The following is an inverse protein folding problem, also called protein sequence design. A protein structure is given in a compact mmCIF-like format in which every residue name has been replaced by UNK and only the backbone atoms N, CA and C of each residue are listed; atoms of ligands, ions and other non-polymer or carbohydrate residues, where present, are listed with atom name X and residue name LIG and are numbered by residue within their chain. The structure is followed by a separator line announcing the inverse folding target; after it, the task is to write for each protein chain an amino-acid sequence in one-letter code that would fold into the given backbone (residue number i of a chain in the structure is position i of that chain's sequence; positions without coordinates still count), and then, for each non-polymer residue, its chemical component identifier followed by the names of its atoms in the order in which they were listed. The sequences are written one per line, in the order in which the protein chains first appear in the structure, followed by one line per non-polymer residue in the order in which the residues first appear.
data_IF_469110167927
#
_entry.id   IF_469110167927
#
_cell.length_a   1.000
_cell.length_b   1.000
_cell.length_c   1.000
_cell.angle_alpha   90.00
_cell.angle_beta   90.00
_cell.angle_gamma   90.00
#
_symmetry.space_group_name_H-M   'P 1'
#
loop_
_entity.id
_entity.type
_entity.pdbx_description
1 polymer ?
#
# COMPACT_ATOMS: atom_id res chain seq x y z
N UNK A 1 18.65 -0.51 23.95
CA UNK A 1 17.72 -1.75 23.27
C UNK A 1 17.30 -0.61 22.54
N UNK A 2 17.19 -1.57 21.25
CA UNK A 2 17.33 -0.54 19.98
C UNK A 2 15.47 -1.08 19.89
N UNK A 3 14.70 0.24 19.63
CA UNK A 3 12.39 0.17 19.75
C UNK A 3 12.53 0.41 18.26
N UNK A 4 11.79 -0.21 18.11
CA UNK A 4 10.68 -0.16 16.31
C UNK A 4 9.06 0.21 16.75
N UNK A 5 9.00 1.10 15.90
CA UNK A 5 7.67 1.06 15.72
C UNK A 5 7.24 0.17 14.81
N UNK A 6 5.27 -0.29 15.92
CA UNK A 6 5.03 -1.56 14.91
C UNK A 6 4.50 -1.41 13.60
N UNK A 7 4.32 -2.02 12.76
CA UNK A 7 3.87 -2.22 11.49
C UNK A 7 2.48 -2.94 11.26
N UNK A 8 1.90 -3.85 12.63
CA UNK A 8 0.70 -4.48 12.86
C UNK A 8 0.68 -5.41 14.00
N UNK A 9 -0.51 -5.49 14.49
CA UNK A 9 -0.35 -5.95 16.06
C UNK A 9 -0.89 -7.56 15.73
N UNK A 10 -1.03 -7.93 15.01
CA UNK A 10 -1.37 -9.33 14.52
C UNK A 10 -0.94 -10.28 15.34
N UNK A 11 0.55 -10.84 15.24
CA UNK A 11 1.35 -11.64 15.97
C UNK A 11 1.31 -11.51 17.60
N UNK A 12 0.89 -10.06 17.94
CA UNK A 12 0.50 -9.84 19.53
C UNK A 12 -0.33 -10.91 19.90
N UNK A 13 -1.08 -10.24 19.26
CA UNK A 13 -3.11 -10.68 19.23
C UNK A 13 -3.33 -12.06 19.05
N UNK A 14 -2.64 -12.83 18.21
CA UNK A 14 -2.54 -14.43 18.14
C UNK A 14 -1.73 -15.03 19.01
N UNK A 15 -0.70 -14.57 20.34
CA UNK A 15 -0.26 -14.53 20.99
C UNK A 15 -1.76 -15.00 22.41
N UNK A 16 -2.05 -14.10 22.06
CA UNK A 16 -3.70 -13.58 23.26
C UNK A 16 -4.19 -15.00 22.83
N UNK A 17 -4.86 -15.29 21.48
CA UNK A 17 -5.87 -16.41 21.66
C UNK A 17 -5.05 -17.57 22.24
N UNK A 18 -3.36 -18.00 21.89
CA UNK A 18 -2.60 -19.22 22.04
C UNK A 18 -2.84 -19.34 23.82
N UNK A 19 -2.49 -17.79 24.49
CA UNK A 19 -2.67 -17.94 25.92
C UNK A 19 -4.52 -17.83 26.35
N UNK A 20 -5.05 -18.41 25.40
CA UNK A 20 -6.77 -18.86 26.51
C UNK A 20 -7.43 -17.80 25.91
N UNK A 21 -7.88 -16.61 25.47
CA UNK A 21 -9.23 -15.75 25.12
C UNK A 21 -9.43 -16.31 23.91
N UNK A 22 -10.86 -16.67 24.26
CA UNK A 22 -11.92 -16.66 22.88
C UNK A 22 -11.97 -15.88 22.29
N UNK A 23 -11.55 -13.96 22.07
CA UNK A 23 -11.78 -13.07 21.45
C UNK A 23 -10.86 -12.45 21.36
N UNK A 24 -10.14 -11.15 20.67
CA UNK A 24 -9.32 -10.33 21.19
C UNK A 24 -9.70 -9.22 20.38
N UNK A 25 -9.25 -8.11 20.53
CA UNK A 25 -9.32 -6.71 19.40
C UNK A 25 -8.55 -5.57 19.91
N UNK A 26 -8.16 -4.99 19.16
CA UNK A 26 -7.03 -3.47 19.81
C UNK A 26 -8.01 -2.75 18.35
N UNK A 27 -7.91 -1.47 18.99
CA UNK A 27 -7.55 -0.30 18.13
C UNK A 27 -6.38 0.27 18.54
N UNK A 28 -5.30 0.50 17.26
CA UNK A 28 -3.64 0.76 17.58
C UNK A 28 -3.67 1.94 16.38
N UNK A 29 -2.47 2.36 16.91
CA UNK A 29 -1.54 3.39 15.90
C UNK A 29 -0.30 2.40 15.07
N UNK A 30 -0.62 1.96 13.83
CA UNK A 30 0.16 1.33 13.37
C UNK A 30 1.04 2.29 12.42
N UNK A 31 2.72 2.11 11.66
CA UNK A 31 3.50 3.11 11.54
C UNK A 31 4.26 1.96 10.04
N UNK A 32 3.80 2.38 9.10
CA UNK A 32 4.43 1.94 7.75
C UNK A 32 5.19 2.90 6.48
N UNK A 33 6.15 2.74 6.22
CA UNK A 33 6.70 3.89 5.13
C UNK A 33 6.20 4.39 4.06
N UNK A 34 5.22 4.38 4.31
CA UNK A 34 4.59 4.24 2.24
C UNK A 34 4.50 5.76 2.26
N UNK A 35 4.48 6.13 0.99
CA UNK A 35 4.07 7.47 0.58
C UNK A 35 2.94 8.63 1.24
N UNK A 36 2.70 9.31 1.27
CA UNK A 36 2.00 10.47 1.32
C UNK A 36 1.12 10.89 0.78
N UNK A 37 -0.07 10.42 0.55
CA UNK A 37 -1.42 10.79 -0.65
C UNK A 37 -2.97 10.75 -0.02
N UNK A 38 -3.50 10.92 -0.54
CA UNK A 38 -5.00 11.51 -0.09
C UNK A 38 -5.75 9.94 0.63
N UNK A 39 -4.77 8.59 0.79
CA UNK A 39 -5.46 7.16 1.23
C UNK A 39 -4.14 7.28 2.49
N UNK A 40 -3.48 7.57 2.07
CA UNK A 40 -2.12 6.83 3.24
C UNK A 40 -1.19 7.97 3.49
N UNK A 41 -1.16 7.35 5.17
CA UNK A 41 -0.42 8.51 6.14
C UNK A 41 0.19 7.61 6.58
N UNK A 42 2.03 7.76 6.74
CA UNK A 42 2.86 6.86 7.81
C UNK A 42 2.18 6.50 9.06
N UNK A 43 1.60 7.06 9.80
CA UNK A 43 0.65 6.59 11.00
C UNK A 43 -0.86 6.56 10.71
N UNK A 44 -1.23 5.37 10.67
CA UNK A 44 -2.80 5.43 10.48
C UNK A 44 -3.18 4.45 11.81
N UNK A 45 -4.91 4.66 11.80
CA UNK A 45 -5.50 3.56 12.90
C UNK A 45 -5.89 2.06 12.39
N UNK A 46 -5.80 1.40 12.73
CA UNK A 46 -6.50 0.16 12.42
C UNK A 46 -6.94 -0.54 13.62
N UNK A 47 -8.37 -1.16 13.81
CA UNK A 47 -8.56 -1.85 14.42
C UNK A 47 -8.20 -3.22 13.69
N UNK A 48 -8.09 -4.41 14.81
CA UNK A 48 -7.81 -6.18 15.00
C UNK A 48 -8.20 -6.50 15.45
N UNK A 49 -9.52 -7.86 14.99
CA UNK A 49 -9.61 -8.50 15.78
C UNK A 49 -9.40 -9.88 15.69
N UNK A 50 -9.27 -10.88 16.36
CA UNK A 50 -9.49 -12.06 16.44
C UNK A 50 -10.15 -13.05 17.47
N UNK A 51 -10.89 -14.15 16.80
CA UNK A 51 -11.85 -14.66 17.26
C UNK A 51 -11.57 -16.57 17.44
N UNK A 52 -11.27 -16.93 18.44
CA UNK A 52 -11.06 -18.78 18.38
C UNK A 52 -12.46 -19.27 17.83
N UNK A 53 -12.31 -20.08 16.94
CA UNK A 53 -13.47 -21.25 16.75
C UNK A 53 -14.22 -20.58 15.37
N UNK A 54 -13.34 -19.67 14.80
CA UNK A 54 -14.26 -18.68 14.14
C UNK A 54 -13.52 -19.48 12.57
N UNK A 55 -14.04 -19.18 11.09
CA UNK A 55 -13.21 -18.62 9.87
C UNK A 55 -13.68 -17.46 8.96
N UNK A 56 -13.09 -17.52 8.42
CA UNK A 56 -13.46 -16.02 7.35
C UNK A 56 -14.93 -16.29 6.83
N UNK A 57 -15.69 -17.02 6.47
CA UNK A 57 -16.76 -16.97 6.39
C UNK A 57 -17.55 -16.40 7.54
N UNK A 58 -17.24 -16.61 8.86
CA UNK A 58 -18.63 -16.20 9.99
C UNK A 58 -17.68 -14.83 9.75
N UNK A 59 -16.27 -14.21 9.92
CA UNK A 59 -15.54 -13.26 9.79
C UNK A 59 -16.10 -12.29 8.51
N UNK A 60 -16.56 -12.86 7.31
CA UNK A 60 -17.55 -11.82 6.34
C UNK A 60 -18.66 -11.82 6.93
N UNK A 61 -19.66 -12.08 7.60
CA UNK A 61 -21.06 -11.99 8.56
C UNK A 61 -20.59 -10.85 9.54
N UNK A 62 -19.60 -11.30 9.78
CA UNK A 62 -19.49 -10.12 11.44
C UNK A 62 -19.00 -8.47 10.78
N UNK A 63 -18.35 -9.19 9.67
CA UNK A 63 -17.57 -7.39 9.04
C UNK A 63 -19.30 -6.65 8.20
N UNK A 64 -20.27 -7.93 7.95
CA UNK A 64 -21.29 -6.72 6.75
C UNK A 64 -22.14 -6.25 8.30
N UNK A 65 -22.37 -6.77 9.78
CA UNK A 65 -22.94 -6.57 10.26
C UNK A 65 -22.68 -5.75 11.45
N UNK A 66 -21.31 -5.44 11.96
CA UNK A 66 -20.52 -4.44 11.73
C UNK A 66 -20.31 -3.18 11.18
N UNK A 67 -20.49 -3.12 9.97
CA UNK A 67 -20.71 -2.32 9.13
C UNK A 67 -21.68 -1.14 8.57
N UNK A 68 -22.68 -2.50 8.58
CA UNK A 68 -24.42 -1.85 8.22
C UNK A 68 -24.53 -0.82 9.80
N UNK A 69 -24.11 -1.89 11.05
CA UNK A 69 -23.95 -0.79 12.17
C UNK A 69 -23.83 0.34 12.51
N UNK A 70 -22.38 0.35 12.27
CA UNK A 70 -21.43 1.86 12.23
C UNK A 70 -22.46 2.62 10.96
N UNK A 71 -22.91 2.28 10.02
CA UNK A 71 -23.71 3.54 8.94
C UNK A 71 -25.27 3.67 9.37
N UNK A 72 -25.72 2.91 10.54
CA UNK A 72 -27.22 3.32 10.73
C UNK A 72 -26.85 4.11 11.71
N UNK A 73 -26.00 3.31 13.07
CA UNK A 73 -25.45 4.58 14.06
C UNK A 73 -24.87 5.97 13.75
N UNK A 74 -24.45 5.98 12.29
CA UNK A 74 -23.62 7.12 12.18
C UNK A 74 -24.23 8.42 11.50
N UNK A 75 -24.80 7.63 10.34
CA UNK A 75 -25.69 8.52 9.38
C UNK A 75 -27.60 8.06 9.46
N UNK A 76 -27.53 7.26 10.24
CA UNK A 76 -29.16 7.07 10.17
C UNK A 76 -29.84 6.63 9.11
N UNK A 77 -29.11 5.79 8.32
CA UNK A 77 -28.81 4.96 7.09
C UNK A 77 -27.66 4.37 6.79
N UNK A 78 -28.27 2.72 6.22
CA UNK A 78 -27.28 1.86 6.02
C UNK A 78 -26.73 2.79 4.37
N UNK A 79 -27.17 3.84 3.63
CA UNK A 79 -26.72 3.96 2.48
C UNK A 79 -26.32 5.64 2.86
N UNK A 80 -24.72 5.87 2.53
CA UNK A 80 -24.31 7.02 2.54
C UNK A 80 -23.74 7.74 1.27
N UNK A 81 -23.31 8.94 1.32
CA UNK A 81 -23.15 9.27 0.54
C UNK A 81 -21.13 9.47 0.50
N UNK A 82 -20.85 9.43 -0.69
CA UNK A 82 -19.47 9.50 -0.73
C UNK A 82 -18.92 9.66 -2.29
N UNK A 83 -18.65 11.44 -2.19
CA UNK A 83 -17.97 12.04 -3.34
C UNK A 83 -19.98 11.89 -4.04
N UNK A 84 -19.40 11.52 -5.69
CA UNK A 84 -20.78 11.13 -6.06
C UNK A 84 -21.63 10.11 -6.17
N UNK A 85 -21.13 9.08 -5.46
CA UNK A 85 -21.72 8.13 -5.22
C UNK A 85 -22.29 7.64 -3.81
N UNK A 86 -23.60 6.64 -3.98
CA UNK A 86 -24.18 6.02 -2.82
C UNK A 86 -23.75 4.62 -2.61
N UNK A 87 -23.31 4.69 -1.49
CA UNK A 87 -22.86 3.24 -0.78
C UNK A 87 -23.69 2.75 -0.25
N UNK A 88 -24.15 1.49 -0.08
CA UNK A 88 -25.02 1.06 1.00
C UNK A 88 -24.04 -0.42 1.66
N UNK A 89 -24.46 -0.25 2.71
CA UNK A 89 -23.25 -1.31 3.91
C UNK A 89 -24.40 -2.19 4.21
N UNK A 90 -25.91 -2.03 3.22
CA UNK A 90 -26.76 -3.60 3.88
C UNK A 90 -26.15 -4.86 3.54
N UNK A 91 -26.19 -5.44 4.22
CA UNK A 91 -25.85 -7.03 3.96
C UNK A 91 -27.36 -7.38 3.12
N UNK A 92 -26.55 -8.59 2.23
CA UNK A 92 -25.08 -9.26 2.52
C UNK A 92 -24.53 -8.52 1.04
N UNK A 93 -22.92 -8.94 0.97
CA UNK A 93 -21.72 -8.13 0.21
C UNK A 93 -22.04 -9.23 -0.43
N UNK A 94 -21.69 -8.88 -2.36
CA UNK A 94 -21.14 -9.84 -3.08
C UNK A 94 -19.94 -10.50 -2.63
N UNK A 95 -19.15 -11.55 -3.14
CA UNK A 95 -18.27 -12.35 -2.91
C UNK A 95 -17.63 -12.93 -4.16
N UNK A 96 -16.72 -12.47 -4.44
CA UNK A 96 -16.18 -12.82 -6.13
C UNK A 96 -14.50 -12.98 -5.68
N UNK A 97 -14.54 -14.30 -6.18
CA UNK A 97 -12.90 -14.55 -5.89
C UNK A 97 -11.79 -13.55 -7.02
N UNK A 98 -10.34 -13.73 -6.33
CA UNK A 98 -9.22 -12.56 -6.81
C UNK A 98 -9.51 -13.09 -8.12
N UNK A 99 -8.80 -14.07 -9.33
CA UNK A 99 -8.84 -14.56 -10.25
C UNK A 99 -9.58 -14.60 -10.93
N UNK A 100 -11.26 -14.90 -10.86
CA UNK A 100 -11.99 -14.27 -11.28
C UNK A 100 -12.61 -13.15 -11.21
N UNK A 101 -12.13 -12.16 -10.19
CA UNK A 101 -12.47 -10.72 -10.81
C UNK A 101 -11.41 -9.79 -11.73
N UNK A 102 -10.32 -10.60 -11.03
CA UNK A 102 -9.21 -10.45 -12.71
C UNK A 102 -9.48 -10.41 -14.26
N UNK A 103 -10.66 -11.88 -14.57
CA UNK A 103 -10.84 -12.45 -15.59
C UNK A 103 -12.46 -11.47 -15.81
N UNK A 104 -13.29 -11.11 -15.40
CA UNK A 104 -13.77 -10.24 -15.08
C UNK A 104 -13.95 -8.66 -16.02
N UNK A 105 -12.83 -8.29 -15.49
CA UNK A 105 -12.64 -6.96 -15.73
C UNK A 105 -11.26 -6.61 -17.06
N UNK A 106 -10.74 -7.97 -16.68
CA UNK A 106 -9.54 -7.76 -17.88
C UNK A 106 -10.01 -8.65 -19.43
N UNK A 107 -10.73 -9.81 -19.27
CA UNK A 107 -10.89 -10.60 -20.29
C UNK A 107 -10.54 -12.01 -20.03
N UNK A 108 -9.45 -12.03 -19.19
CA UNK A 108 -8.14 -12.88 -19.34
C UNK A 108 -8.21 -13.85 -18.01
N UNK A 109 -8.18 -15.30 -17.81
CA UNK A 109 -7.99 -15.89 -17.35
C UNK A 109 -6.98 -16.05 -16.80
N UNK A 110 -6.22 -16.04 -15.65
CA UNK A 110 -4.81 -16.23 -15.26
C UNK A 110 -4.68 -17.42 -14.03
N UNK A 111 -5.34 -18.17 -13.76
CA UNK A 111 -5.24 -19.10 -12.72
C UNK A 111 -4.80 -20.02 -12.89
N UNK A 112 -4.39 -20.45 -14.49
CA UNK A 112 -3.72 -21.49 -14.65
C UNK A 112 -2.22 -21.45 -15.32
N UNK A 113 -1.63 -20.02 -15.36
CA UNK A 113 -0.65 -18.71 -16.12
C UNK A 113 0.71 -19.71 -14.83
N UNK A 114 1.57 -19.89 -15.34
CA UNK A 114 3.02 -19.65 -14.79
C UNK A 114 3.47 -17.92 -15.03
N UNK A 115 4.23 -18.04 -14.00
CA UNK A 115 5.12 -16.71 -13.71
C UNK A 115 5.79 -15.91 -15.40
N UNK A 116 6.20 -16.17 -16.25
CA UNK A 116 6.66 -16.39 -17.23
C UNK A 116 5.33 -15.80 -18.27
N UNK A 117 4.28 -16.30 -18.02
CA UNK A 117 3.40 -16.31 -19.02
C UNK A 117 2.48 -15.16 -18.71
N UNK A 118 2.36 -14.80 -17.07
CA UNK A 118 1.83 -13.90 -16.70
C UNK A 118 2.57 -12.58 -16.30
N UNK A 119 3.70 -12.60 -16.44
CA UNK A 119 4.54 -11.60 -16.61
C UNK A 119 4.42 -10.94 -17.88
N UNK A 120 4.53 -11.81 -18.69
CA UNK A 120 4.14 -11.22 -20.02
C UNK A 120 2.57 -10.32 -20.57
N UNK A 121 1.67 -11.58 -19.53
CA UNK A 121 -0.18 -9.93 -19.72
C UNK A 121 0.05 -9.26 -18.83
N UNK A 122 0.89 -8.81 -17.60
CA UNK A 122 1.11 -8.04 -16.81
C UNK A 122 1.30 -7.04 -18.02
N UNK A 123 2.61 -6.98 -18.43
CA UNK A 123 2.81 -6.09 -19.47
C UNK A 123 2.57 -5.61 -20.74
N UNK A 124 1.28 -6.73 -21.21
CA UNK A 124 0.56 -6.79 -22.37
C UNK A 124 -0.77 -5.86 -21.97
N UNK A 125 -1.25 -5.51 -20.54
CA UNK A 125 -1.76 -4.87 -19.72
C UNK A 125 -1.23 -3.30 -19.23
N UNK A 126 -0.17 -3.03 -20.17
CA UNK A 126 0.49 -1.78 -19.35
C UNK A 126 1.10 -1.36 -17.92
N UNK A 127 0.71 -2.62 -17.62
CA UNK A 127 1.29 -2.90 -15.84
C UNK A 127 3.27 -2.86 -15.70
N UNK A 128 3.70 -1.90 -14.94
CA UNK A 128 5.28 -1.89 -14.94
C UNK A 128 5.83 -3.39 -14.16
N UNK A 129 6.02 -3.95 -14.46
CA UNK A 129 6.84 -5.42 -13.72
C UNK A 129 8.57 -5.49 -13.65
N UNK A 130 8.84 -5.59 -12.58
CA UNK A 130 9.88 -6.03 -12.26
C UNK A 130 10.32 -7.59 -12.62
N UNK A 131 11.81 -7.57 -12.33
CA UNK A 131 12.23 -8.84 -12.16
C UNK A 131 12.39 -9.79 -11.26
N UNK A 132 11.86 -9.09 -9.29
CA UNK A 132 11.65 -9.61 -8.21
C UNK A 132 9.96 -10.26 -8.15
N UNK A 133 9.40 -9.73 -8.95
CA UNK A 133 7.71 -9.46 -8.69
C UNK A 133 7.84 -11.57 -9.29
N UNK A 134 7.08 -12.53 -8.51
CA UNK A 134 7.04 -13.67 -8.02
C UNK A 134 5.28 -13.42 -8.52
N UNK A 135 4.34 -14.82 -8.84
CA UNK A 135 3.09 -14.76 -9.30
C UNK A 135 2.03 -14.17 -8.33
N UNK A 136 2.47 -14.36 -7.06
CA UNK A 136 1.37 -13.77 -6.29
C UNK A 136 1.58 -11.93 -6.26
N UNK A 137 2.92 -11.58 -6.76
CA UNK A 137 2.99 -10.06 -6.79
C UNK A 137 2.69 -9.57 -7.85
N UNK A 138 2.65 -10.32 -8.81
CA UNK A 138 1.79 -10.36 -10.64
C UNK A 138 0.07 -10.51 -10.16
N UNK A 139 -0.21 -11.34 -9.86
CA UNK A 139 -1.63 -11.21 -9.92
C UNK A 139 -1.99 -10.24 -9.05
N UNK A 140 -1.74 -9.44 -7.25
CA UNK A 140 -1.68 -8.34 -6.85
C UNK A 140 -1.78 -7.13 -7.75
N UNK A 141 -0.65 -6.88 -8.65
CA UNK A 141 -0.28 -5.84 -9.40
C UNK A 141 -1.83 -5.54 -10.58
N UNK A 142 -2.11 -6.73 -11.00
CA UNK A 142 -2.97 -6.83 -11.88
C UNK A 142 -4.34 -6.46 -11.03
N UNK A 143 -4.36 -7.05 -9.97
CA UNK A 143 -5.90 -6.55 -9.59
C UNK A 143 -5.88 -5.69 -9.15
N UNK A 144 -4.93 -4.69 -8.55
CA UNK A 144 -4.80 -3.45 -8.05
C UNK A 144 -4.79 -2.68 -9.77
N UNK A 145 -4.17 -2.70 -10.19
CA UNK A 145 -4.69 -1.42 -11.85
C UNK A 145 -5.43 -1.77 -12.34
N UNK A 146 -6.05 -2.88 -12.69
CA UNK A 146 -7.05 -3.59 -13.70
C UNK A 146 -8.55 -3.88 -12.91
N UNK A 147 -8.57 -3.84 -11.62
CA UNK A 147 -9.85 -4.26 -11.03
C UNK A 147 -10.30 -3.54 -10.09
N UNK A 148 -9.32 -2.83 -9.05
CA UNK A 148 -9.59 -2.64 -7.82
C UNK A 148 -10.67 -1.26 -8.06
N UNK A 149 -10.79 -0.51 -9.10
CA UNK A 149 -11.52 0.83 -9.10
C UNK A 149 -12.71 0.74 -9.41
N UNK A 150 -13.33 -0.59 -10.05
CA UNK A 150 -14.43 -1.09 -10.24
C UNK A 150 -15.47 -1.11 -9.19
N UNK A 151 -14.86 -1.70 -7.76
CA UNK A 151 -15.65 -2.44 -6.54
C UNK A 151 -15.88 -1.12 -5.80
N UNK A 152 -16.83 -0.04 -6.41
CA UNK A 152 -17.71 1.06 -5.85
C UNK A 152 -18.34 0.35 -4.28
N UNK A 153 -19.43 -0.33 -4.47
CA UNK A 153 -20.25 -0.98 -3.41
C UNK A 153 -19.00 -2.04 -2.46
N UNK A 154 -19.98 -2.06 -1.51
CA UNK A 154 -18.98 -2.74 -0.79
C UNK A 154 -19.27 -4.12 -0.97
N UNK A 155 -17.73 -5.12 -1.43
CA UNK A 155 -17.48 -6.04 -2.41
C UNK A 155 -16.39 -7.24 -1.38
N UNK A 156 -16.69 -8.16 -1.40
CA UNK A 156 -15.04 -8.90 -0.93
C UNK A 156 -14.79 -9.93 -1.90
N UNK A 157 -13.50 -9.41 -1.78
CA UNK A 157 -12.69 -10.39 -2.86
C UNK A 157 -11.77 -11.23 -2.15
N UNK A 158 -12.24 -12.44 -2.50
CA UNK A 158 -11.77 -13.66 -1.58
C UNK A 158 -11.01 -14.55 -2.90
N UNK A 159 -10.15 -16.11 -1.96
CA UNK A 159 -9.65 -16.80 -2.03
C UNK A 159 -8.37 -16.46 -2.98
N UNK A 160 -7.06 -15.72 -2.09
CA UNK A 160 -6.18 -15.48 -2.52
C UNK A 160 -5.24 -15.97 -2.93
N UNK A 161 -4.30 -16.25 -3.81
CA UNK A 161 -2.74 -17.28 -3.70
C UNK A 161 -2.39 -17.14 -2.66
N UNK A 162 -1.72 -18.74 -1.87
CA UNK A 162 -0.87 -18.74 -0.88
C UNK A 162 0.29 -18.04 -0.93
N UNK A 163 0.93 -17.45 -2.31
CA UNK A 163 1.96 -16.95 -2.08
C UNK A 163 1.97 -15.19 -1.51
N UNK A 164 1.09 -14.92 -1.74
CA UNK A 164 0.36 -13.45 -1.14
C UNK A 164 0.13 -13.63 0.18
N UNK A 165 -0.15 -14.61 0.77
CA UNK A 165 -0.58 -14.83 2.07
C UNK A 165 -0.08 -15.55 3.09
N UNK A 166 1.21 -15.06 3.55
CA UNK A 166 2.14 -15.95 4.20
C UNK A 166 1.45 -16.26 6.12
N UNK A 167 0.50 -15.74 6.41
CA UNK A 167 0.15 -15.67 7.86
C UNK A 167 -1.54 -16.54 7.55
N UNK A 168 -1.80 -16.63 6.45
CA UNK A 168 -3.48 -17.51 5.87
C UNK A 168 -3.33 -18.93 5.62
N UNK A 169 -4.40 -19.85 6.60
CA UNK A 169 -4.40 -20.90 6.43
C UNK A 169 -4.81 -21.47 4.93
N UNK A 170 -4.41 -22.60 4.51
CA UNK A 170 -4.72 -22.96 3.12
C UNK A 170 -6.04 -23.30 2.90
N UNK A 171 -6.95 -23.32 1.66
CA UNK A 171 -7.85 -23.05 1.51
C UNK A 171 -8.47 -24.44 1.51
N UNK A 172 -9.51 -24.67 2.27
CA UNK A 172 -10.10 -26.30 2.14
C UNK A 172 -10.43 -26.78 1.23
N UNK A 173 -10.56 -26.42 -0.41
CA UNK A 173 -10.73 -27.33 -1.52
C UNK A 173 -9.58 -26.96 -2.23
N UNK A 174 -8.64 -26.20 -2.17
CA UNK A 174 -7.72 -25.77 -3.44
C UNK A 174 -6.44 -25.59 -2.36
N UNK A 175 -4.99 -26.22 -2.57
CA UNK A 175 -3.96 -25.95 -2.26
C UNK A 175 -3.43 -24.98 -2.66
N UNK A 176 -3.79 -24.39 -3.98
CA UNK A 176 -2.88 -23.02 -4.30
C UNK A 176 -3.48 -21.63 -4.18
N UNK A 177 -4.51 -21.70 -2.98
CA UNK A 177 -5.37 -20.58 -2.78
C UNK A 177 -5.31 -20.53 -0.96
N UNK A 178 -5.52 -19.48 -0.14
CA UNK A 178 -6.12 -19.42 1.12
C UNK A 178 -7.10 -19.22 1.01
N UNK A 179 -7.72 -19.13 2.46
CA UNK A 179 -8.66 -18.52 3.01
C UNK A 179 -8.81 -16.97 3.46
N UNK A 180 -8.94 -16.30 2.54
CA UNK A 180 -8.41 -14.85 3.02
C UNK A 180 -9.58 -14.31 1.55
N UNK A 181 -9.86 -12.71 2.84
CA UNK A 181 -10.81 -11.70 1.68
C UNK A 181 -10.22 -10.62 1.78
N UNK A 182 -10.23 -9.53 1.24
CA UNK A 182 -10.03 -8.20 1.53
C UNK A 182 -11.69 -7.70 0.88
N UNK A 183 -11.95 -6.50 1.99
CA UNK A 183 -13.29 -6.07 1.36
C UNK A 183 -12.72 -4.33 0.43
N UNK A 184 -13.44 -4.09 -0.24
CA UNK A 184 -13.51 -3.36 -1.05
C UNK A 184 -14.31 -2.52 -0.85
N UNK A 185 -14.36 -0.88 -0.98
CA UNK A 185 -15.83 0.11 -1.30
C UNK A 185 -15.01 0.90 -1.50
N UNK A 186 -15.56 1.38 -2.26
CA UNK A 186 -14.96 2.92 -3.35
C UNK A 186 -13.65 2.91 -3.93
N UNK A 187 -13.50 1.66 -4.55
CA UNK A 187 -12.35 1.36 -5.29
C UNK A 187 -11.02 1.23 -4.30
N UNK A 188 -11.21 1.17 -2.65
CA UNK A 188 -9.77 1.07 -2.31
C UNK A 188 -10.28 -0.03 -0.83
N UNK A 189 -9.27 -0.77 -0.68
CA UNK A 189 -9.83 -1.90 0.39
C UNK A 189 -9.58 -1.13 1.81
N UNK A 190 -11.07 -1.42 2.68
CA UNK A 190 -11.51 -1.02 3.51
C UNK A 190 -10.57 -2.03 5.04
N UNK A 191 -10.97 -3.48 4.58
CA UNK A 191 -10.30 -4.32 5.44
C UNK A 191 -9.79 -5.29 5.04
N UNK A 192 -8.88 -6.61 5.59
CA UNK A 192 -8.17 -7.36 5.17
C UNK A 192 -8.60 -8.67 6.71
N UNK A 193 -8.89 -9.70 6.29
CA UNK A 193 -9.01 -10.93 7.04
C UNK A 193 -8.97 -12.33 6.22
N UNK A 194 -8.56 -13.60 7.42
CA UNK A 194 -8.54 -14.62 6.95
C UNK A 194 -8.68 -15.74 8.02
N UNK A 195 -8.93 -16.89 7.74
CA UNK A 195 -8.40 -17.76 8.77
C UNK A 195 -6.97 -18.02 8.68
N UNK A 196 -6.96 -18.00 10.09
CA UNK A 196 -5.50 -18.11 10.70
C UNK A 196 -4.65 -19.30 10.09
N UNK A 197 -3.65 -19.32 9.85
CA UNK A 197 -2.67 -19.91 10.16
C UNK A 197 -2.42 -20.82 11.34
N UNK A 198 -2.35 -21.77 11.69
CA UNK A 198 -1.93 -21.69 13.24
C UNK A 198 -1.71 -23.40 13.22
N UNK A 199 -0.66 -23.87 12.19
CA UNK A 199 0.21 -24.67 11.70
C UNK A 199 2.05 -24.57 12.20
N UNK A 200 2.09 -24.60 12.70
CA UNK A 200 3.68 -24.11 13.16
C UNK A 200 4.99 -24.49 12.45
N UNK A 201 4.34 -25.82 11.56
CA UNK A 201 5.59 -25.93 10.63
C UNK A 201 4.96 -25.45 9.22
N UNK A 202 4.05 -25.41 8.65
CA UNK A 202 3.80 -24.96 7.82
C UNK A 202 3.99 -23.20 7.96
N UNK A 203 3.80 -22.45 9.02
CA UNK A 203 3.88 -21.20 9.25
C UNK A 203 5.51 -21.06 9.31
N UNK A 204 6.71 -21.63 9.62
CA UNK A 204 7.73 -22.18 9.71
C UNK A 204 8.10 -21.55 7.98
N UNK A 205 7.89 -22.83 7.33
CA UNK A 205 8.22 -22.69 5.80
C UNK A 205 7.83 -21.41 5.43
N UNK A 206 6.38 -21.09 5.32
CA UNK A 206 6.12 -19.68 5.04
C UNK A 206 6.97 -18.54 5.16
N UNK A 207 7.74 -18.61 6.43
CA UNK A 207 8.81 -17.34 7.22
C UNK A 207 9.66 -17.60 6.25
N UNK A 208 10.13 -18.69 5.56
CA UNK A 208 11.62 -19.17 5.10
C UNK A 208 11.56 -18.70 3.60
N UNK A 209 10.46 -19.06 3.07
CA UNK A 209 9.89 -18.47 1.12
C UNK A 209 10.35 -16.67 1.79
N UNK A 210 9.75 -15.93 2.76
CA UNK A 210 9.64 -14.72 2.82
C UNK A 210 10.86 -14.21 2.91
N UNK A 211 11.78 -14.97 3.70
CA UNK A 211 13.37 -14.49 3.71
C UNK A 211 13.99 -14.32 2.83
N UNK A 212 13.40 -15.65 1.68
CA UNK A 212 13.88 -15.39 0.53
C UNK A 212 14.49 -14.36 -0.45
N UNK A 213 12.74 -13.97 -0.36
CA UNK A 213 12.24 -12.89 -1.36
C UNK A 213 12.96 -12.03 -0.58
N UNK A 214 13.09 -11.47 0.61
CA UNK A 214 14.03 -10.61 0.64
C UNK A 214 15.42 -10.22 0.46
N UNK A 215 16.12 -11.52 0.54
CA UNK A 215 17.19 -12.04 -0.09
C UNK A 215 17.12 -11.30 -1.83
N UNK A 216 16.21 -11.27 -2.14
CA UNK A 216 16.45 -10.80 -3.18
C UNK A 216 15.93 -9.25 -3.69
N UNK A 217 15.31 -8.50 -2.76
CA UNK A 217 15.23 -7.32 -2.72
C UNK A 217 14.27 -6.73 -2.31
N UNK A 218 12.83 -7.44 -1.85
CA UNK A 218 11.45 -7.23 -1.08
C UNK A 218 11.29 -6.82 -0.09
N UNK A 219 11.71 -5.65 0.23
CA UNK A 219 11.87 -4.67 1.68
C UNK A 219 10.81 -5.13 2.72
N UNK A 220 9.56 -5.52 2.33
CA UNK A 220 8.59 -5.93 3.02
C UNK A 220 8.47 -7.22 3.24
N UNK A 221 9.52 -8.17 3.11
CA UNK A 221 9.54 -9.55 3.32
C UNK A 221 9.53 -9.71 5.00
N UNK A 222 8.88 -10.80 5.64
CA UNK A 222 8.71 -10.86 7.14
C UNK A 222 9.93 -11.93 7.49
N UNK A 223 10.30 -11.05 8.50
CA UNK A 223 11.24 -11.76 9.53
C UNK A 223 10.54 -13.03 9.75
N UNK A 224 11.85 -14.29 10.57
CA UNK A 224 10.85 -15.36 11.12
C UNK A 224 11.41 -14.81 12.79
N UNK A 225 10.05 -14.68 13.48
CA UNK A 225 9.73 -14.80 14.91
C UNK A 225 9.47 -15.67 15.71
N UNK A 226 10.48 -16.08 15.68
CA UNK A 226 10.92 -17.24 16.63
C UNK A 226 9.97 -17.72 18.02
N UNK A 227 9.79 -16.32 18.19
CA UNK A 227 8.63 -16.27 19.95
C UNK A 227 7.07 -16.60 19.63
N UNK A 228 6.78 -16.10 18.14
CA UNK A 228 5.69 -16.53 17.72
C UNK A 228 5.13 -17.99 17.17
N UNK A 229 6.65 -19.01 16.31
CA UNK A 229 6.82 -19.70 15.86
C UNK A 229 6.27 -20.59 17.36
N UNK A 230 7.21 -20.64 18.44
CA UNK A 230 7.42 -21.41 19.87
C UNK A 230 5.76 -20.83 20.24
N UNK A 231 5.31 -19.84 20.24
CA UNK A 231 3.98 -19.89 20.77
C UNK A 231 3.29 -20.46 19.84
N UNK A 232 2.82 -20.64 18.49
CA UNK A 232 2.13 -21.49 17.99
C UNK A 232 2.15 -23.25 18.11
N UNK A 233 3.36 -23.72 19.11
CA UNK A 233 3.93 -24.79 19.12
C UNK A 233 2.82 -25.20 20.14
N UNK A 234 2.75 -24.64 20.74
CA UNK A 234 1.80 -24.52 22.26
C UNK A 234 0.60 -24.65 21.93
N UNK A 235 -0.16 -24.41 20.85
CA UNK A 235 -1.13 -24.85 19.82
C UNK A 235 -2.16 -23.60 19.79
N UNK A 236 -2.30 -22.63 18.88
CA UNK A 236 -3.32 -22.30 18.48
C UNK A 236 -4.76 -22.61 18.04
N UNK A 237 -5.90 -22.65 18.53
CA UNK A 237 -7.08 -22.78 18.07
C UNK A 237 -7.13 -22.30 16.63
N UNK A 238 -8.59 -23.07 15.51
CA UNK A 238 -8.89 -22.62 14.72
C UNK A 238 -9.17 -21.09 15.10
N UNK A 239 -8.73 -20.33 14.34
CA UNK A 239 -9.01 -18.37 14.39
C UNK A 239 -9.25 -18.24 13.23
N UNK A 240 -9.93 -16.94 13.42
CA UNK A 240 -10.52 -15.67 11.99
C UNK A 240 -9.68 -14.17 12.93
N UNK A 241 -9.23 -13.43 11.76
CA UNK A 241 -8.87 -12.36 12.29
C UNK A 241 -9.11 -11.62 11.31
N UNK A 242 -9.49 -9.88 11.49
CA UNK A 242 -9.24 -8.88 10.79
C UNK A 242 -8.96 -7.83 11.11
N UNK A 243 -8.24 -7.14 10.37
CA UNK A 243 -8.18 -5.85 10.20
C UNK A 243 -8.79 -5.15 9.25
N UNK A 244 -9.05 -3.60 10.03
CA UNK A 244 -10.18 -2.72 9.74
C UNK A 244 -9.84 -1.20 9.79
N UNK A 245 -9.39 -1.15 8.35
CA UNK A 245 -8.92 0.60 8.40
C UNK A 245 -9.60 1.73 9.25
N UNK A 246 -9.71 2.18 10.03
CA UNK A 246 -10.69 2.76 10.78
C UNK A 246 -10.55 4.18 9.97
N UNK A 247 -9.54 5.00 9.87
CA UNK A 247 -9.08 6.44 9.33
C UNK A 247 -10.27 6.14 8.09
N UNK A 248 -9.42 4.96 7.20
CA UNK A 248 -10.75 5.02 5.69
C UNK A 248 -12.02 5.00 6.16
N UNK A 249 -12.59 4.21 7.17
CA UNK A 249 -14.47 3.99 7.54
C UNK A 249 -14.57 4.95 7.76
N UNK A 250 -13.74 6.23 8.70
CA UNK A 250 -14.19 7.13 8.69
C UNK A 250 -14.40 8.28 7.96
N UNK A 251 -13.66 8.18 6.52
CA UNK A 251 -13.39 8.74 5.16
C UNK A 251 -14.37 8.64 4.60
N UNK A 252 -15.39 7.22 4.83
CA UNK A 252 -16.78 6.74 4.43
C UNK A 252 -17.94 7.77 4.70
N UNK A 253 -17.53 7.03 6.11
CA UNK A 253 -18.92 7.35 6.81
C UNK A 253 -19.05 9.09 6.93
N UNK A 254 -18.14 9.67 6.89
CA UNK A 254 -18.15 11.66 6.91
C UNK A 254 -17.99 11.95 5.72
N UNK A 255 -17.87 11.32 4.34
CA UNK A 255 -17.48 12.21 2.92
C UNK A 255 -16.38 12.84 2.99
N UNK A 256 -15.74 12.51 3.69
CA UNK A 256 -14.30 12.79 3.29
C UNK A 256 -13.41 12.48 2.16
N UNK A 257 -12.81 13.10 1.29
CA UNK A 257 -11.96 12.67 0.59
C UNK A 257 -10.29 12.62 0.39
N UNK A 258 -9.82 12.66 1.92
CA UNK A 258 -8.46 12.84 2.02
C UNK A 258 -8.16 12.05 3.53
N UNK A 259 -7.29 11.03 3.96
CA UNK A 259 -7.14 11.04 5.13
C UNK A 259 -6.67 12.05 6.15
N UNK A 260 -6.39 12.94 5.68
CA UNK A 260 -5.44 13.83 6.58
C UNK A 260 -6.34 14.95 6.85
N UNK A 261 -7.81 14.73 6.47
CA UNK A 261 -9.23 16.00 6.59
C UNK A 261 -9.47 14.81 8.38
N UNK A 262 -9.78 13.74 8.16
CA UNK A 262 -9.94 12.32 9.60
C UNK A 262 -8.80 12.28 10.43
N UNK A 263 -7.66 12.75 9.86
CA UNK A 263 -6.69 12.71 11.26
C UNK A 263 -6.37 14.48 11.90
N UNK A 264 -6.53 14.32 13.63
CA UNK A 264 -6.35 15.23 14.12
C UNK A 264 -4.79 15.82 14.00
N UNK A 265 -3.65 15.41 13.80
CA UNK A 265 -2.33 15.73 13.31
C UNK A 265 -1.78 15.04 12.54
N UNK A 266 -2.31 15.00 10.61
CA UNK A 266 -1.74 14.44 9.66
C UNK A 266 -0.35 14.84 9.68
N UNK A 267 0.79 13.83 9.14
CA UNK A 267 1.79 14.65 8.64
C UNK A 267 1.99 15.06 7.32
N UNK A 268 2.41 16.48 7.01
CA UNK A 268 2.09 17.35 6.48
C UNK A 268 3.53 17.59 5.46
N UNK A 269 3.93 17.22 4.32
CA UNK A 269 5.22 17.43 3.40
C UNK A 269 5.69 18.47 4.31
N UNK A 270 6.80 18.46 4.20
CA UNK A 270 8.04 19.80 4.24
C UNK A 270 7.38 20.88 3.34
N UNK A 271 7.15 22.39 3.59
CA UNK A 271 7.12 23.44 2.33
C UNK A 271 8.30 23.22 1.77
N UNK A 272 8.15 23.41 0.37
CA UNK A 272 9.41 23.59 -0.53
C UNK A 272 9.50 24.85 0.02
N UNK A 273 10.44 25.63 0.55
CA UNK A 273 10.64 26.99 0.66
C UNK A 273 10.53 27.63 -0.65
N UNK A 274 9.79 28.69 -1.15
CA UNK A 274 10.48 28.82 -2.22
C UNK A 274 12.04 29.11 -2.19
N UNK A 275 12.76 29.15 -2.88
CA UNK A 275 14.40 29.14 -3.37
C UNK A 275 14.15 30.77 -4.35
N UNK A 276 15.29 31.85 -2.58
CA UNK A 276 14.83 33.06 -3.08
C UNK A 276 15.73 33.54 -4.05
N UNK A 277 15.36 33.50 -5.82
CA UNK A 277 16.48 34.13 -6.18
C UNK A 277 16.93 35.70 -6.35
N UNK A 278 18.45 35.68 -6.55
CA UNK A 278 19.08 36.92 -7.12
C UNK A 278 18.05 37.41 -8.26
N UNK A 279 18.35 38.73 -8.19
CA UNK A 279 18.00 39.18 -9.72
C UNK A 279 19.02 38.97 -10.70
N UNK A 280 20.50 38.52 -10.51
CA UNK A 280 21.52 37.82 -11.49
C UNK A 280 20.66 36.67 -11.67
N UNK A 281 20.46 35.68 -10.37
CA UNK A 281 20.51 34.33 -10.75
C UNK A 281 18.45 34.31 -11.37
N UNK A 282 18.09 35.09 -11.05
CA UNK A 282 17.15 35.03 -12.29
C UNK A 282 17.32 35.26 -13.56
N UNK A 283 18.02 35.80 -13.92
CA UNK A 283 18.47 35.83 -15.68
C UNK A 283 19.14 35.41 -15.73
N UNK A 284 19.94 34.37 -15.25
CA UNK A 284 20.82 33.40 -15.59
C UNK A 284 19.50 32.12 -15.84
N UNK A 285 18.55 31.90 -14.96
CA UNK A 285 17.44 31.23 -14.88
C UNK A 285 16.79 31.53 -16.34
N UNK A 286 16.22 32.89 -16.55
CA UNK A 286 15.46 32.66 -17.87
C UNK A 286 16.10 31.94 -19.07
N UNK A 287 17.46 32.67 -19.12
CA UNK A 287 18.05 31.82 -20.44
C UNK A 287 18.33 30.71 -20.34
N UNK A 288 18.23 29.86 -19.14
CA UNK A 288 18.34 28.72 -19.07
C UNK A 288 16.95 27.72 -19.35
N UNK A 289 16.02 28.52 -19.18
CA UNK A 289 14.61 27.90 -19.14
C UNK A 289 14.40 28.14 -20.89
N UNK A 290 14.75 29.01 -21.53
CA UNK A 290 15.01 29.14 -23.36
C UNK A 290 15.33 28.55 -23.56
N UNK A 291 16.53 27.53 -23.19
CA UNK A 291 17.52 26.95 -23.77
C UNK A 291 18.04 25.41 -22.86
N UNK A 292 17.70 24.15 -23.35
CA UNK A 292 17.62 22.81 -22.12
C UNK A 292 19.06 23.00 -21.94
N UNK A 293 19.62 23.33 -22.50
CA UNK A 293 21.38 22.90 -22.59
C UNK A 293 22.09 23.55 -23.18
N UNK A 294 22.74 24.34 -22.78
CA UNK A 294 23.68 25.63 -22.83
C UNK A 294 25.08 25.64 -23.19
N UNK A 295 26.14 26.11 -23.52
CA UNK A 295 27.63 26.17 -23.69
C UNK A 295 27.59 27.12 -22.49
N UNK A 296 28.36 26.93 -21.24
CA UNK A 296 28.58 27.83 -20.49
C UNK A 296 28.93 29.16 -20.85
N UNK A 297 30.15 29.36 -21.78
CA UNK A 297 30.86 30.90 -22.42
C UNK A 297 29.80 31.08 -22.94
N UNK A 298 29.04 30.78 -23.85
CA UNK A 298 27.91 31.59 -24.43
C UNK A 298 26.46 32.14 -23.58
N UNK A 299 26.01 30.98 -22.68
CA UNK A 299 25.19 31.96 -21.21
C UNK A 299 26.00 32.93 -20.50
N UNK A 300 27.74 33.04 -20.45
CA UNK A 300 28.01 33.85 -19.53
C UNK A 300 28.06 35.59 -20.57
N UNK A 301 28.08 35.00 -21.67
CA UNK A 301 27.60 35.89 -22.58
C UNK A 301 26.74 36.78 -23.03
N UNK A 302 25.78 35.89 -23.01
CA UNK A 302 24.03 36.15 -22.90
C UNK A 302 23.67 36.72 -21.89
N UNK A 303 24.28 36.15 -20.60
CA UNK A 303 23.73 36.63 -19.02
C UNK A 303 24.41 38.40 -18.76
N UNK A 304 25.37 38.64 -20.26
CA UNK A 304 25.53 40.11 -20.08
C UNK A 304 25.97 40.55 -18.59
N UNK A 305 26.29 39.77 -17.37
CA UNK A 305 26.93 39.72 -15.88
C UNK A 305 28.49 40.06 -16.02
N UNK A 306 28.77 40.97 -14.78
CA UNK A 306 29.87 41.13 -14.45
C UNK A 306 30.66 40.10 -14.02
N UNK A 307 31.96 39.44 -14.36
CA UNK A 307 32.43 38.14 -13.68
C UNK A 307 32.60 37.44 -12.48
N UNK A 308 32.35 38.62 -11.56
CA UNK A 308 32.11 38.36 -9.94
C UNK A 308 30.57 38.02 -9.82
N UNK A 309 29.56 39.17 -10.43
CA UNK A 309 28.09 38.56 -10.19
C UNK A 309 27.99 37.22 -11.09
N UNK A 310 28.15 36.93 -12.46
CA UNK A 310 28.48 35.56 -12.91
C UNK A 310 28.70 34.50 -12.04
N UNK A 311 30.02 34.24 -11.28
CA UNK A 311 30.64 33.52 -10.44
C UNK A 311 30.02 32.83 -9.34
N UNK A 312 29.53 34.18 -8.82
CA UNK A 312 28.50 34.30 -7.03
C UNK A 312 26.97 33.66 -7.72
N UNK A 313 26.37 33.75 -8.76
CA UNK A 313 25.23 33.89 -9.31
C UNK A 313 24.94 32.14 -10.43
N UNK A 314 26.01 31.81 -10.84
CA UNK A 314 26.09 30.23 -11.04
C UNK A 314 26.17 29.15 -10.08
N UNK A 315 27.20 29.77 -9.12
CA UNK A 315 27.78 28.48 -8.27
C UNK A 315 26.15 28.78 -6.88
N UNK A 316 25.63 29.75 -7.01
CA UNK A 316 24.38 29.93 -6.29
C UNK A 316 23.25 29.06 -6.99
N UNK A 317 22.93 29.09 -8.16
CA UNK A 317 22.03 28.44 -8.86
C UNK A 317 22.38 26.59 -8.60
N UNK A 318 23.62 26.58 -8.84
CA UNK A 318 23.95 25.02 -8.68
C UNK A 318 24.30 24.87 -7.16
N UNK A 319 24.47 25.53 -6.33
CA UNK A 319 24.54 25.34 -5.03
C UNK A 319 22.74 24.67 -4.31
N UNK A 320 22.28 25.05 -5.18
CA UNK A 320 20.05 25.34 -5.20
C UNK A 320 19.98 24.16 -6.19
N UNK A 321 20.25 23.63 -6.81
CA UNK A 321 20.37 22.18 -7.59
C UNK A 321 19.31 22.68 -8.55
N UNK A 322 19.43 24.02 -8.78
CA UNK A 322 18.61 24.67 -10.06
C UNK A 322 19.58 24.49 -11.23
N UNK A 323 20.89 24.45 -11.61
CA UNK A 323 21.59 24.49 -12.28
C UNK A 323 22.92 23.38 -12.04
N UNK A 324 22.60 22.55 -13.46
CA UNK A 324 24.26 21.69 -13.34
C UNK A 324 25.00 21.93 -14.44
N UNK A 325 26.28 21.95 -13.70
CA UNK A 325 27.64 21.92 -14.75
C UNK A 325 28.29 21.19 -15.28
N UNK A 326 28.50 20.24 -16.48
CA UNK A 326 29.13 19.41 -16.77
C UNK A 326 29.91 19.61 -18.10
N UNK A 327 31.06 18.69 -18.34
CA UNK A 327 31.87 18.65 -19.01
C UNK A 327 31.63 17.80 -20.42
N UNK A 328 31.29 17.63 -21.36
CA UNK A 328 31.34 17.18 -22.60
C UNK A 328 32.23 17.69 -23.41
N UNK A 329 33.15 16.45 -23.89
CA UNK A 329 33.90 16.78 -25.26
C UNK A 329 34.83 17.75 -25.18
N UNK A 330 35.09 18.22 -23.44
CA UNK A 330 36.02 18.91 -23.29
C UNK A 330 35.37 20.86 -23.56
N UNK A 331 34.03 20.54 -23.13
CA UNK A 331 33.31 22.25 -22.92
C UNK A 331 32.84 21.94 -22.05
N UNK A 332 32.47 23.28 -21.60
CA UNK A 332 31.66 23.24 -19.96
C UNK A 332 30.09 23.63 -20.70
N UNK A 333 29.15 22.63 -20.30
CA UNK A 333 27.51 23.01 -20.46
C UNK A 333 27.09 23.26 -19.29
N UNK A 334 25.85 24.07 -19.37
CA UNK A 334 25.03 23.88 -18.73
C UNK A 334 23.42 23.66 -18.64
N UNK A 335 22.82 22.84 -17.82
CA UNK A 335 21.31 22.31 -17.94
C UNK A 335 20.55 23.15 -16.60
N UNK A 336 19.40 23.19 -17.06
CA UNK A 336 18.39 23.53 -16.24
C UNK A 336 18.35 21.87 -15.55
N UNK A 337 18.10 22.26 -14.17
CA UNK A 337 17.61 20.85 -13.38
C UNK A 337 16.26 20.54 -13.53
#
# INVERSE_FOLDING_TARGET
IPLYLRVANELYLKRLIVGGFDGVYEFSKDFRNEGMDRTHNPEFTVMELYVAYKDYFWMMETTEALLEKVALDSNGSSAVTVSDHSIDFKAPYPRVPILKAIEIHTGIDVSEMDEVTLRETAKGLGIEVDETMGIGKLIDEIFGEQCEHHFIQPTFITDYPKEMSPLTKEHRSNPKLTERFELMVNGKELANAYTELNDPIDQRERFEEQMKLSEKGDDEAMFIDQDFLRALEYGMPPTSGIGIGIDRLVMLMTNNSSIQEVLFFPQMRPEKKAVELTREEKTILSLLKSNSLIELAQLKEQAALSNKKWDVSLKGLTKKGIAKVEKLDDVLWVSFN
#
